data_IF_241731936731
#
_entry.id   IF_241731936731
#
_cell.length_a   1.000
_cell.length_b   1.000
_cell.length_c   1.000
_cell.angle_alpha   90.00
_cell.angle_beta   90.00
_cell.angle_gamma   90.00
#
_symmetry.space_group_name_H-M   'P 1'
#
loop_
_entity.id
_entity.type
_entity.pdbx_description
1 polymer ?
#
# COMPACT_ATOMS: atom_id res chain seq x y z
N UNK A 1 -17.38 6.72 22.59
CA UNK A 1 -16.65 5.68 22.07
C UNK A 1 -15.27 6.41 21.49
N UNK A 2 -14.58 6.32 22.03
CA UNK A 2 -13.27 7.17 21.52
C UNK A 2 -13.25 6.52 19.91
N UNK A 3 -12.87 7.28 18.84
CA UNK A 3 -12.74 6.78 17.86
C UNK A 3 -11.42 6.84 18.30
N UNK A 4 -10.78 5.26 17.92
CA UNK A 4 -9.33 4.60 17.68
C UNK A 4 -8.81 5.24 16.44
N UNK A 5 -8.66 6.88 15.81
CA UNK A 5 -7.83 6.92 14.85
C UNK A 5 -6.63 5.94 14.44
N UNK A 6 -7.00 5.12 13.15
CA UNK A 6 -6.13 4.52 12.94
C UNK A 6 -4.88 5.12 13.00
N UNK A 7 -3.31 5.25 13.75
CA UNK A 7 -2.47 5.77 13.48
C UNK A 7 -2.06 4.99 12.53
N UNK A 8 -1.34 5.95 11.05
CA UNK A 8 -0.37 4.92 10.43
C UNK A 8 0.25 3.97 11.39
N UNK A 9 0.30 2.56 11.02
CA UNK A 9 1.47 1.86 11.91
C UNK A 9 2.76 2.12 11.37
N UNK A 10 3.63 2.19 12.35
CA UNK A 10 5.28 1.71 11.97
C UNK A 10 5.18 0.57 11.02
N UNK A 11 6.54 0.87 9.97
CA UNK A 11 6.56 -0.71 9.02
C UNK A 11 6.68 -1.88 10.35
N UNK A 12 6.24 -2.72 10.00
CA UNK A 12 6.26 -3.80 10.77
C UNK A 12 7.60 -4.99 9.72
N UNK A 13 8.48 -4.68 10.19
CA UNK A 13 9.83 -5.76 9.44
C UNK A 13 9.25 -7.21 10.24
N UNK A 14 9.25 -8.41 9.61
CA UNK A 14 9.22 -9.63 9.33
C UNK A 14 10.50 -10.05 9.85
N UNK A 15 11.16 -10.98 11.04
CA UNK A 15 11.80 -11.68 11.62
C UNK A 15 12.14 -12.70 10.61
N UNK A 16 13.57 -13.56 10.82
CA UNK A 16 13.54 -14.58 9.55
C UNK A 16 12.47 -15.83 9.77
N UNK A 17 12.49 -16.47 11.25
CA UNK A 17 11.03 -17.18 11.54
C UNK A 17 9.75 -17.05 11.08
N UNK A 18 9.57 -15.69 11.26
CA UNK A 18 8.20 -15.20 10.69
C UNK A 18 8.06 -15.10 8.82
N UNK A 19 9.25 -14.81 8.34
CA UNK A 19 9.40 -14.57 6.84
C UNK A 19 8.79 -16.39 6.40
N UNK A 20 9.71 -17.19 7.22
CA UNK A 20 9.15 -18.89 6.76
C UNK A 20 7.55 -18.72 7.44
N UNK A 21 6.73 -18.51 8.26
CA UNK A 21 5.72 -18.91 8.65
C UNK A 21 4.68 -18.18 7.55
N UNK A 22 5.13 -16.68 7.06
CA UNK A 22 4.32 -16.03 6.11
C UNK A 22 4.50 -16.80 4.46
N UNK A 23 5.40 -17.44 4.45
CA UNK A 23 5.64 -18.35 3.32
C UNK A 23 4.37 -19.26 3.33
N UNK A 24 4.46 -20.15 4.00
CA UNK A 24 3.53 -21.41 4.25
C UNK A 24 1.86 -21.15 4.54
N UNK A 25 1.63 -19.66 5.34
CA UNK A 25 -0.02 -19.41 5.36
C UNK A 25 -0.13 -18.22 3.98
N UNK A 26 1.05 -17.78 3.00
CA UNK A 26 1.10 -17.37 2.25
C UNK A 26 -0.10 -18.39 0.92
N UNK A 27 0.77 -19.46 1.13
CA UNK A 27 0.72 -20.46 0.18
C UNK A 27 -0.93 -21.38 0.49
N UNK A 28 -1.18 -20.99 1.75
CA UNK A 28 -2.36 -21.84 2.36
C UNK A 28 -3.12 -21.31 1.58
N UNK A 29 -3.78 -19.80 2.18
CA UNK A 29 -4.55 -18.96 1.62
C UNK A 29 -4.72 -18.87 0.19
N UNK A 30 -3.95 -18.87 -0.27
CA UNK A 30 -3.99 -18.70 -2.03
C UNK A 30 -4.67 -19.83 -2.94
N UNK A 31 -4.60 -21.18 -1.92
CA UNK A 31 -5.12 -22.47 -2.59
C UNK A 31 -6.81 -21.72 -1.75
N UNK A 32 -6.80 -21.16 -0.53
CA UNK A 32 -8.46 -21.45 -0.28
C UNK A 32 -8.96 -20.52 -1.25
N UNK A 33 -8.71 -19.20 -1.24
CA UNK A 33 -9.17 -18.12 -2.54
C UNK A 33 -9.78 -18.51 -3.85
N UNK A 34 -8.41 -19.59 -4.24
CA UNK A 34 -8.60 -20.06 -5.18
C UNK A 34 -9.84 -20.89 -5.00
N UNK A 35 -9.94 -22.18 -4.33
CA UNK A 35 -10.89 -22.94 -4.52
C UNK A 35 -11.99 -22.55 -3.95
N UNK A 36 -12.13 -21.45 -3.24
CA UNK A 36 -13.16 -20.89 -2.58
C UNK A 36 -13.81 -19.50 -3.14
N UNK A 37 -14.49 -19.56 -4.00
CA UNK A 37 -14.54 -17.84 -4.97
C UNK A 37 -15.42 -17.13 -3.80
N UNK A 38 -16.32 -17.43 -2.75
CA UNK A 38 -17.33 -17.10 -2.21
C UNK A 38 -17.30 -17.35 -0.68
N UNK A 39 -16.03 -18.06 -0.37
CA UNK A 39 -15.68 -18.81 0.97
C UNK A 39 -15.35 -17.59 2.10
N UNK A 40 -15.79 -18.19 3.14
CA UNK A 40 -15.86 -17.23 4.49
C UNK A 40 -14.56 -18.30 5.58
N UNK A 41 -13.31 -17.42 5.70
CA UNK A 41 -12.43 -17.89 6.61
C UNK A 41 -13.11 -17.92 8.57
N UNK A 42 -13.15 -19.07 8.49
CA UNK A 42 -13.10 -19.34 10.05
C UNK A 42 -12.24 -19.57 10.79
N UNK A 43 -12.19 -18.95 11.86
CA UNK A 43 -10.61 -18.98 12.67
C UNK A 43 -11.69 -19.61 14.00
N UNK A 44 -11.33 -21.14 14.29
CA UNK A 44 -11.66 -21.27 15.53
C UNK A 44 -10.20 -21.39 16.50
N UNK A 45 -11.11 -21.04 17.79
CA UNK A 45 -9.71 -21.57 18.95
C UNK A 45 -10.57 -22.42 20.00
N UNK A 46 -10.00 -23.55 19.97
CA UNK A 46 -10.94 -24.37 20.75
C UNK A 46 -10.77 -24.36 22.06
N UNK A 47 -9.35 -23.66 23.03
CA UNK A 47 -9.18 -23.23 23.94
C UNK A 47 -9.96 -22.04 24.57
N UNK A 48 -10.32 -21.49 23.76
CA UNK A 48 -11.36 -20.01 24.17
C UNK A 48 -12.41 -20.18 23.70
N UNK A 49 -12.91 -21.04 22.79
CA UNK A 49 -14.09 -21.44 22.23
C UNK A 49 -14.29 -20.04 21.37
N UNK A 50 -13.77 -19.51 20.93
CA UNK A 50 -13.69 -18.65 19.96
C UNK A 50 -14.05 -18.69 18.74
N UNK A 51 -14.74 -18.31 17.54
CA UNK A 51 -15.30 -18.65 16.39
C UNK A 51 -15.14 -17.25 15.77
N UNK A 52 -14.27 -16.87 14.92
CA UNK A 52 -14.13 -15.65 14.39
C UNK A 52 -14.67 -15.81 12.88
N UNK A 53 -15.99 -15.54 12.04
CA UNK A 53 -15.80 -15.17 10.40
C UNK A 53 -15.48 -14.11 10.28
N UNK A 54 -14.16 -14.06 9.13
CA UNK A 54 -13.44 -13.21 8.11
C UNK A 54 -13.93 -13.47 6.98
N UNK A 55 -14.56 -11.61 6.72
CA UNK A 55 -15.30 -11.47 5.39
C UNK A 55 -13.94 -11.67 4.41
N UNK A 56 -14.31 -11.96 2.90
CA UNK A 56 -13.55 -12.11 1.94
C UNK A 56 -12.58 -11.25 1.92
N UNK A 57 -12.89 -9.67 1.93
CA UNK A 57 -12.29 -8.51 1.97
C UNK A 57 -10.76 -8.48 2.57
N UNK A 58 -11.34 -9.20 3.96
CA UNK A 58 -10.12 -9.46 5.23
C UNK A 58 -8.91 -10.43 4.55
N UNK A 59 -9.63 -11.44 4.17
CA UNK A 59 -8.66 -12.52 3.73
C UNK A 59 -7.78 -12.30 2.29
N UNK A 60 -8.41 -11.35 1.34
CA UNK A 60 -7.33 -11.12 0.29
C UNK A 60 -6.41 -9.92 0.95
N UNK A 61 -6.78 -8.97 1.92
CA UNK A 61 -5.79 -8.40 2.53
C UNK A 61 -5.00 -9.00 3.16
N UNK A 62 -5.17 -9.82 4.29
CA UNK A 62 -4.28 -10.63 4.84
C UNK A 62 -3.22 -10.97 3.60
N UNK A 63 -3.66 -11.93 2.75
CA UNK A 63 -2.90 -12.78 1.44
C UNK A 63 -1.78 -11.49 0.95
N UNK A 64 -2.40 -10.36 0.94
CA UNK A 64 -1.20 -9.49 0.40
C UNK A 64 -0.16 -9.22 1.51
N UNK A 65 -0.51 -8.82 2.62
CA UNK A 65 0.07 -8.83 3.68
C UNK A 65 1.53 -9.91 3.54
N UNK A 66 0.54 -11.17 4.01
CA UNK A 66 1.82 -12.29 3.95
C UNK A 66 2.63 -12.53 2.70
N UNK A 67 2.01 -12.50 1.06
CA UNK A 67 2.83 -11.91 0.45
C UNK A 67 3.88 -11.50 0.47
N UNK A 68 3.97 -10.32 1.05
CA UNK A 68 5.24 -9.16 1.28
C UNK A 68 6.20 -9.59 2.66
N UNK A 69 5.56 -9.92 3.25
CA UNK A 69 6.63 -10.97 4.68
C UNK A 69 7.15 -11.85 4.39
N UNK A 70 6.48 -13.02 3.17
CA UNK A 70 7.04 -13.99 2.69
C UNK A 70 8.31 -13.62 2.01
N UNK A 71 8.82 -12.55 1.56
CA UNK A 71 9.62 -11.79 0.27
C UNK A 71 10.78 -10.95 1.68
N UNK A 72 10.24 -11.21 2.74
CA UNK A 72 11.24 -10.17 3.82
C UNK A 72 10.56 -8.56 3.98
N UNK A 73 9.34 -8.44 3.24
CA UNK A 73 9.16 -7.24 3.39
C UNK A 73 8.68 -6.37 4.26
N UNK A 74 8.88 -5.27 4.90
CA UNK A 74 7.84 -4.62 5.60
C UNK A 74 6.80 -3.90 5.00
N UNK A 75 5.92 -4.02 5.93
CA UNK A 75 4.35 -3.89 5.87
C UNK A 75 3.98 -2.80 6.45
N UNK A 76 3.50 -1.84 6.02
CA UNK A 76 2.39 -0.61 6.44
C UNK A 76 1.27 -0.44 6.33
N UNK A 77 0.50 -0.26 6.77
CA UNK A 77 -1.26 -0.42 6.68
C UNK A 77 -1.57 0.91 6.56
N UNK A 78 -1.88 1.71 5.79
CA UNK A 78 -2.87 3.28 5.72
C UNK A 78 -3.67 3.25 4.89
N UNK A 79 -4.51 3.97 5.95
CA UNK A 79 -6.05 3.80 6.15
C UNK A 79 -6.44 5.19 4.92
N UNK A 80 -6.78 4.43 3.81
CA UNK A 80 -7.44 5.38 2.70
C UNK A 80 -7.92 6.67 2.67
N UNK A 81 -8.26 7.63 3.95
CA UNK A 81 -8.41 8.48 4.61
C UNK A 81 -7.66 9.08 5.59
N UNK A 82 -6.85 8.56 6.11
CA UNK A 82 -5.49 9.02 6.65
C UNK A 82 -4.99 10.29 5.79
N UNK A 83 -4.91 10.92 7.08
CA UNK A 83 -4.26 12.42 6.85
C UNK A 83 -2.74 12.50 7.24
N UNK A 84 -2.00 12.62 6.17
CA UNK A 84 -0.47 12.45 6.40
C UNK A 84 0.25 14.22 6.87
N UNK A 85 1.40 14.06 7.46
CA UNK A 85 1.71 15.11 7.66
C UNK A 85 3.23 15.20 5.94
N UNK A 86 3.33 16.46 6.24
CA UNK A 86 4.11 16.82 5.10
C UNK A 86 5.70 16.39 4.86
N UNK A 87 6.17 15.75 5.61
CA UNK A 87 6.83 14.66 5.48
C UNK A 87 6.53 13.31 5.20
N UNK A 88 6.02 12.60 5.88
CA UNK A 88 4.86 11.29 5.52
C UNK A 88 4.90 11.39 3.94
N UNK A 89 4.23 12.21 3.69
CA UNK A 89 3.67 12.18 2.48
C UNK A 89 4.85 12.44 0.99
N UNK A 90 5.76 13.33 1.23
CA UNK A 90 7.08 13.34 0.84
C UNK A 90 7.89 11.78 0.88
N UNK A 91 8.02 11.02 1.99
CA UNK A 91 8.79 10.12 2.23
C UNK A 91 7.92 8.81 1.53
N UNK A 92 6.34 8.99 1.23
CA UNK A 92 5.74 7.67 0.46
C UNK A 92 5.89 8.00 -1.30
N UNK A 93 6.06 9.37 -1.24
CA UNK A 93 6.31 9.67 -2.98
C UNK A 93 7.69 9.69 -3.32
N UNK A 94 8.72 9.33 -2.13
CA UNK A 94 10.20 9.23 -2.62
C UNK A 94 10.64 10.55 -2.56
N UNK A 95 10.40 11.80 -2.42
CA UNK A 95 10.60 13.17 -3.17
C UNK A 95 11.12 13.97 -1.62
N UNK A 96 11.78 14.91 -1.98
CA UNK A 96 11.85 16.01 -1.05
C UNK A 96 10.74 16.63 -0.64
N UNK A 97 10.91 17.10 1.06
CA UNK A 97 10.05 17.68 1.52
C UNK A 97 9.41 19.20 0.68
N UNK A 98 10.64 20.14 0.15
CA UNK A 98 10.13 21.27 -0.18
C UNK A 98 9.71 20.67 -1.53
N UNK A 99 9.78 20.09 -2.28
CA UNK A 99 9.24 20.02 -3.51
C UNK A 99 7.80 19.37 -3.05
N UNK A 100 7.40 18.44 -2.45
CA UNK A 100 6.26 18.18 -2.39
C UNK A 100 5.33 19.27 -1.42
N UNK A 101 6.15 20.44 -0.81
CA UNK A 101 5.05 21.15 -0.13
C UNK A 101 4.81 22.25 -1.68
N UNK A 102 5.89 22.19 -2.60
CA UNK A 102 5.79 22.96 -3.67
C UNK A 102 4.62 22.76 -4.79
N UNK A 103 4.59 21.10 -4.78
CA UNK A 103 3.47 20.53 -5.17
C UNK A 103 1.93 21.15 -4.71
N UNK A 104 2.05 21.07 -3.36
CA UNK A 104 0.77 21.47 -2.84
C UNK A 104 0.33 22.68 -3.08
N UNK A 105 1.21 24.00 -2.83
CA UNK A 105 1.72 25.02 -3.27
C UNK A 105 0.71 25.39 -4.32
N UNK A 106 1.16 24.97 -5.63
CA UNK A 106 0.53 24.78 -6.65
C UNK A 106 -0.60 24.32 -7.22
N UNK A 107 -1.40 23.61 -6.26
CA UNK A 107 -2.57 22.99 -6.51
C UNK A 107 -2.73 21.73 -7.03
N UNK A 108 -1.12 21.06 -7.39
CA UNK A 108 -1.60 19.95 -8.07
C UNK A 108 -2.10 18.61 -7.33
N UNK A 109 -1.61 18.76 -5.47
CA UNK A 109 -2.02 17.90 -4.97
C UNK A 109 -2.88 18.16 -3.94
N UNK A 110 -4.26 18.37 -3.46
CA UNK A 110 -5.16 18.70 -2.35
C UNK A 110 -4.94 18.85 -1.43
N UNK A 111 -4.94 19.72 -0.29
CA UNK A 111 -4.32 19.69 1.20
C UNK A 111 -4.82 20.52 1.80
N UNK A 112 -5.34 20.63 3.40
CA UNK A 112 -5.98 21.22 3.86
C UNK A 112 -4.57 21.94 5.06
N UNK A 113 -4.92 22.69 5.61
CA UNK A 113 -4.45 23.88 6.86
C UNK A 113 -4.96 23.56 7.90
N UNK A 114 -4.15 22.99 8.87
CA UNK A 114 -4.70 22.73 10.09
C UNK A 114 -3.55 23.77 11.21
N UNK A 115 -4.44 25.04 11.34
CA UNK A 115 -3.18 26.26 11.79
C UNK A 115 -2.08 26.61 10.99
N UNK A 116 -0.67 26.26 11.46
CA UNK A 116 0.38 26.31 10.56
C UNK A 116 0.67 24.81 9.98
N UNK A 117 -0.08 23.52 10.14
CA UNK A 117 0.83 22.62 9.70
C UNK A 117 -0.52 22.14 8.22
N UNK A 118 0.28 21.84 7.56
CA UNK A 118 -0.33 21.12 6.22
C UNK A 118 -0.23 19.77 6.34
N UNK A 119 -1.47 19.37 5.66
CA UNK A 119 -1.96 17.82 5.66
C UNK A 119 -2.30 17.36 4.36
N UNK A 120 -2.26 16.23 4.25
CA UNK A 120 -2.49 15.86 3.06
C UNK A 120 -3.24 14.20 3.16
N UNK A 121 -4.55 14.08 2.27
CA UNK A 121 -4.99 12.75 2.42
C UNK A 121 -4.18 11.87 1.49
N UNK A 122 -4.61 10.51 2.51
CA UNK A 122 -3.70 9.54 1.48
C UNK A 122 -4.37 9.66 0.21
N UNK A 123 -5.37 8.93 -0.06
CA UNK A 123 -5.85 9.40 -0.93
C UNK A 123 -5.71 10.37 -2.36
N UNK A 124 -5.25 11.43 -2.37
CA UNK A 124 -4.84 12.46 -2.69
C UNK A 124 -3.31 12.10 -3.42
N UNK A 125 -3.08 12.08 -2.46
CA UNK A 125 -1.55 11.48 -2.72
C UNK A 125 -1.16 10.41 -3.70
N UNK A 126 -1.71 9.78 -3.46
CA UNK A 126 -1.84 8.08 -4.65
C UNK A 126 -2.45 8.37 -5.77
N UNK A 127 -3.37 9.35 -5.86
CA UNK A 127 -4.17 9.79 -7.39
C UNK A 127 -2.62 10.32 -8.13
N UNK A 128 -2.24 11.36 -7.07
CA UNK A 128 -1.24 12.06 -7.88
C UNK A 128 0.05 10.92 -8.64
N UNK A 129 0.35 10.49 -7.52
CA UNK A 129 1.30 8.96 -7.53
C UNK A 129 1.32 8.30 -8.85
N UNK A 130 -0.11 7.72 -9.08
CA UNK A 130 -0.94 7.12 -9.81
C UNK A 130 -0.41 8.11 -11.60
N UNK A 131 -1.00 9.18 -11.77
CA UNK A 131 -0.83 10.11 -12.62
C UNK A 131 0.44 9.89 -13.05
N UNK A 132 1.09 10.39 -12.18
CA UNK A 132 2.96 10.75 -12.96
C UNK A 132 3.52 9.45 -12.83
N UNK A 133 3.24 7.88 -12.68
CA UNK A 133 3.39 7.03 -12.90
C UNK A 133 3.22 6.08 -14.41
N UNK A 134 1.51 7.00 -14.66
CA UNK A 134 0.97 6.71 -15.88
C UNK A 134 1.77 7.79 -16.70
N UNK A 135 2.22 8.82 -17.00
CA UNK A 135 2.86 9.72 -17.67
C UNK A 135 4.18 9.12 -17.90
N UNK A 136 4.93 8.70 -16.70
CA UNK A 136 6.09 8.33 -16.57
C UNK A 136 6.46 6.81 -17.68
N UNK A 137 5.18 5.75 -18.19
CA UNK A 137 5.37 4.52 -18.30
C UNK A 137 4.93 4.83 -19.79
N UNK A 138 4.08 6.54 -20.27
CA UNK A 138 3.73 6.82 -21.55
C UNK A 138 5.12 7.47 -22.25
N UNK A 139 5.89 7.96 -21.56
CA UNK A 139 7.21 8.60 -22.06
C UNK A 139 7.87 7.69 -22.45
N UNK A 140 8.40 6.29 -21.14
CA UNK A 140 9.51 5.09 -22.26
C UNK A 140 8.54 4.46 -22.98
N UNK A 141 7.74 4.19 -22.98
CA UNK A 141 7.63 3.28 -24.39
C UNK A 141 7.00 4.27 -25.70
N UNK A 142 7.16 5.27 -25.76
CA UNK A 142 7.44 6.43 -26.75
C UNK A 142 8.60 6.32 -26.86
N UNK A 143 10.13 6.39 -26.19
CA UNK A 143 10.94 5.84 -26.39
C UNK A 143 11.50 5.22 -26.92
N UNK A 144 11.19 3.76 -26.26
CA UNK A 144 11.38 2.66 -26.80
C UNK A 144 10.58 2.23 -28.35
N UNK A 145 9.74 3.08 -28.74
CA UNK A 145 8.73 3.09 -30.32
C UNK A 145 9.96 3.47 -30.90
N UNK A 146 10.57 4.91 -30.59
CA UNK A 146 11.35 5.46 -31.54
C UNK A 146 12.85 4.97 -31.56
N UNK A 147 13.45 4.54 -30.51
CA UNK A 147 14.62 3.29 -30.30
C UNK A 147 14.41 2.31 -31.23
N UNK A 148 13.44 1.62 -31.58
CA UNK A 148 12.90 0.81 -32.82
C UNK A 148 12.71 0.84 -33.97
N UNK A 149 12.57 2.28 -34.24
CA UNK A 149 12.15 3.09 -35.47
C UNK A 149 13.63 3.42 -35.72
N UNK A 150 14.54 3.91 -35.16
CA UNK A 150 15.39 4.42 -35.59
C UNK A 150 16.66 3.16 -35.83
N UNK A 151 16.29 1.70 -35.42
CA UNK A 151 17.49 1.05 -35.17
C UNK A 151 18.40 0.89 -34.49
N UNK A 152 18.35 1.41 -33.14
CA UNK A 152 19.23 1.86 -32.24
C UNK A 152 19.27 0.38 -30.93
N UNK A 153 18.29 -0.40 -31.42
CA UNK A 153 18.38 -2.14 -30.70
C UNK A 153 19.77 -2.77 -31.57
N UNK A 154 20.22 -3.50 -30.29
CA UNK A 154 21.45 -4.35 -30.79
C UNK A 154 20.54 -5.64 -31.06
#
# INVERSE_FOLDING_TARGET
MANAALRISEPVLPAAEEVAQAQEAARALARFVADTPKGQLSIEDSAHRMHVVLPRAAVLLLQGILREMAQGHAVTLIPVHAELTTQQAADLLNVSRPYLVSLLESGVIPYRKIGTRRRVLFEHLMAYKKAEDAKRMEALNELSRQAQELNLGY
#
